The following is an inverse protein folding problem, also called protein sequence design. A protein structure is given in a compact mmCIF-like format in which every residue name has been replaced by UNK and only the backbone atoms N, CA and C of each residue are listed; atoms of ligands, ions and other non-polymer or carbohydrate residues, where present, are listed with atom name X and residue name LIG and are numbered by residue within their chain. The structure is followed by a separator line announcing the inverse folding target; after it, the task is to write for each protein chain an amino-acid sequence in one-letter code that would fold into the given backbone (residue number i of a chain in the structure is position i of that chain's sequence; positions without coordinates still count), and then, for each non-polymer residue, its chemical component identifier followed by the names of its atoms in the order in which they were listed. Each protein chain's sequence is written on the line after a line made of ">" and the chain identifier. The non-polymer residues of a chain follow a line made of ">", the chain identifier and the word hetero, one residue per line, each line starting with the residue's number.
data_IF_253423264488
#
_entry.id   IF_253423264488
#
_cell.length_a   1.000
_cell.length_b   1.000
_cell.length_c   1.000
_cell.angle_alpha   90.00
_cell.angle_beta   90.00
_cell.angle_gamma   90.00
#
_symmetry.space_group_name_H-M   'P 1'
#
loop_
_entity.id
_entity.type
_entity.pdbx_description
1 polymer ?
#
# COMPACT_ATOMS: atom_id res chain seq x y z
N UNK A 1 -8.57 23.25 30.05
CA UNK A 1 -9.21 21.74 29.67
C UNK A 1 -8.49 21.68 28.00
N UNK A 2 -7.76 20.85 27.71
CA UNK A 2 -8.25 20.60 26.19
C UNK A 2 -8.96 19.85 25.49
N UNK A 3 -9.78 19.87 24.88
CA UNK A 3 -11.58 19.34 24.30
C UNK A 3 -10.50 17.53 23.63
N UNK A 4 -11.69 17.18 24.72
CA UNK A 4 -11.17 15.48 24.23
C UNK A 4 -11.35 15.49 22.35
N UNK A 5 -10.93 14.36 21.78
CA UNK A 5 -10.51 14.22 20.28
C UNK A 5 -12.18 14.37 19.74
N UNK A 6 -12.32 14.87 18.66
CA UNK A 6 -13.72 14.50 17.98
C UNK A 6 -13.45 13.33 17.45
N UNK A 7 -13.95 12.62 17.83
CA UNK A 7 -14.26 10.77 17.65
C UNK A 7 -14.40 10.85 16.25
N UNK A 8 -15.38 11.56 15.74
CA UNK A 8 -16.40 11.69 14.03
C UNK A 8 -14.57 12.28 13.22
N UNK A 9 -14.71 12.95 13.84
CA UNK A 9 -13.21 13.12 12.51
C UNK A 9 -12.37 12.32 12.61
N UNK A 10 -12.03 11.72 13.99
CA UNK A 10 -10.89 10.49 13.46
C UNK A 10 -11.71 9.52 12.43
N UNK A 11 -13.05 9.39 13.04
CA UNK A 11 -13.56 7.84 11.88
C UNK A 11 -13.75 8.24 10.31
N UNK A 12 -13.80 9.63 10.21
CA UNK A 12 -13.85 10.09 9.13
C UNK A 12 -12.41 10.36 8.39
N UNK A 13 -11.65 10.41 9.04
CA UNK A 13 -10.17 10.55 8.71
C UNK A 13 -10.15 9.04 8.18
N UNK A 14 -10.14 8.33 8.83
CA UNK A 14 -9.88 6.25 8.87
C UNK A 14 -10.39 5.97 7.34
N UNK A 15 -11.49 6.15 7.55
CA UNK A 15 -12.48 5.92 6.27
C UNK A 15 -11.45 6.30 5.19
N UNK A 16 -11.23 7.60 4.77
CA UNK A 16 -10.77 8.51 3.88
C UNK A 16 -9.63 7.71 3.12
N UNK A 17 -8.22 7.70 4.53
CA UNK A 17 -7.20 6.76 4.21
C UNK A 17 -7.58 5.62 3.91
N UNK A 18 -8.44 4.80 4.37
CA UNK A 18 -8.70 3.58 3.91
C UNK A 18 -9.01 3.56 2.26
N UNK A 19 -10.12 3.80 1.86
CA UNK A 19 -10.28 4.01 0.28
C UNK A 19 -8.81 5.03 -0.16
N UNK A 20 -8.14 5.58 0.21
CA UNK A 20 -6.74 6.03 -0.45
C UNK A 20 -6.11 5.31 -0.56
N UNK A 21 -5.95 4.30 0.78
CA UNK A 21 -4.90 3.15 0.71
C UNK A 21 -5.56 1.77 -1.02
N UNK A 22 -6.62 1.76 -0.83
CA UNK A 22 -7.37 0.97 -1.80
C UNK A 22 -6.73 1.35 -2.88
N UNK A 23 -7.12 2.49 -3.14
CA UNK A 23 -6.74 2.52 -4.71
C UNK A 23 -5.07 3.14 -5.14
N UNK A 24 -4.16 2.96 -3.76
CA UNK A 24 -2.90 3.15 -3.96
C UNK A 24 -2.51 1.38 -4.40
N UNK A 25 -3.33 0.56 -3.82
CA UNK A 25 -2.88 -0.53 -3.72
C UNK A 25 -3.12 -1.14 -5.41
N UNK A 26 -4.24 -0.68 -6.04
CA UNK A 26 -4.39 -1.11 -7.28
C UNK A 26 -3.06 -0.76 -8.31
N UNK A 27 -3.48 0.45 -7.79
CA UNK A 27 -2.14 1.14 -8.85
C UNK A 27 -0.90 0.65 -8.60
N UNK A 28 -1.05 -0.02 -7.45
CA UNK A 28 0.62 -0.70 -6.86
C UNK A 28 0.51 -2.29 -7.84
N UNK A 29 -0.27 -3.12 -7.87
CA UNK A 29 -0.78 -4.24 -8.69
C UNK A 29 -0.48 -3.77 -10.06
N UNK A 30 -0.78 -3.18 -10.74
CA UNK A 30 -0.74 -2.59 -12.40
C UNK A 30 0.41 -2.00 -12.94
N UNK A 31 1.14 -1.57 -11.47
CA UNK A 31 2.93 -1.67 -11.74
C UNK A 31 3.66 -2.70 -11.60
N UNK A 32 3.43 -3.38 -10.49
CA UNK A 32 4.26 -4.65 -10.34
C UNK A 32 3.87 -5.52 -11.83
N UNK A 33 2.66 -5.99 -12.17
CA UNK A 33 2.52 -6.50 -12.90
C UNK A 33 3.27 -6.72 -14.50
N UNK A 34 3.64 -5.12 -14.55
CA UNK A 34 4.75 -4.64 -15.94
C UNK A 34 6.36 -4.62 -15.47
N UNK A 35 6.27 -4.73 -13.80
CA UNK A 35 7.72 -5.36 -13.76
C UNK A 35 8.08 -5.98 -13.99
N UNK A 36 9.52 -6.61 -14.30
CA UNK A 36 10.45 -8.21 -13.71
C UNK A 36 10.70 -7.88 -12.30
N UNK A 37 11.07 -9.77 -11.71
CA UNK A 37 11.80 -9.72 -10.59
C UNK A 37 12.76 -8.64 -9.85
N UNK A 38 13.80 -8.59 -11.02
CA UNK A 38 15.24 -7.69 -10.82
C UNK A 38 14.09 -6.24 -10.62
N UNK A 39 13.54 -5.72 -11.26
CA UNK A 39 12.87 -4.07 -11.34
C UNK A 39 12.09 -4.11 -10.38
N UNK A 40 11.35 -5.34 -9.30
CA UNK A 40 10.60 -4.83 -8.24
C UNK A 40 11.74 -4.83 -6.98
N UNK A 41 12.76 -5.44 -6.99
CA UNK A 41 13.97 -5.62 -6.35
C UNK A 41 14.38 -4.02 -6.31
N UNK A 42 14.87 -3.45 -7.21
CA UNK A 42 15.01 -1.66 -8.09
C UNK A 42 14.39 -0.79 -7.21
N UNK A 43 12.98 -1.04 -7.23
CA UNK A 43 12.06 0.04 -6.74
C UNK A 43 11.52 -0.28 -5.25
N UNK A 44 12.19 -1.67 -5.00
CA UNK A 44 12.24 -1.60 -3.22
C UNK A 44 13.51 -1.29 -2.65
N UNK A 45 14.69 -0.81 -2.99
CA UNK A 45 16.06 -0.72 -2.74
C UNK A 45 15.78 1.38 -2.83
N UNK A 46 14.73 1.43 -4.17
CA UNK A 46 14.68 3.19 -3.97
C UNK A 46 13.72 3.67 -3.14
N UNK A 47 13.41 2.97 -2.54
CA UNK A 47 11.90 3.62 -1.77
C UNK A 47 12.81 3.60 -0.01
N UNK A 48 12.68 5.21 -0.06
CA UNK A 48 13.53 5.43 0.93
C UNK A 48 13.18 5.61 2.45
N UNK A 49 11.23 5.27 2.67
CA UNK A 49 10.58 5.04 3.84
C UNK A 49 10.56 3.85 3.98
N UNK A 50 10.75 3.44 4.83
CA UNK A 50 10.69 1.77 5.46
C UNK A 50 9.14 1.71 5.56
N UNK A 51 7.98 2.14 5.76
CA UNK A 51 6.39 2.00 5.79
C UNK A 51 6.38 2.05 4.15
N UNK A 52 6.70 2.34 3.44
CA UNK A 52 6.64 2.65 2.08
C UNK A 52 7.68 1.49 1.64
N UNK A 53 8.23 0.53 1.90
CA UNK A 53 9.19 -0.60 0.96
C UNK A 53 8.44 -1.46 2.06
N UNK A 54 7.80 -1.57 3.04
CA UNK A 54 7.04 -2.81 3.74
C UNK A 54 5.21 -2.60 2.82
N UNK A 55 4.47 -1.60 2.35
CA UNK A 55 3.13 -1.46 1.53
C UNK A 55 3.98 -2.04 0.43
N UNK A 56 5.27 -1.83 -0.38
CA UNK A 56 5.23 -2.19 -1.75
C UNK A 56 5.84 -4.00 -1.70
N UNK A 57 6.52 -4.07 -0.53
CA UNK A 57 6.74 -5.73 -0.77
C UNK A 57 5.50 -6.57 -0.11
N UNK A 58 4.58 -6.21 0.70
CA UNK A 58 3.08 -6.32 0.72
C UNK A 58 2.76 -6.51 -0.05
N UNK A 59 2.40 -5.52 -1.52
CA UNK A 59 1.71 -5.53 -2.98
C UNK A 59 2.25 -6.91 -3.14
N UNK A 60 3.28 -6.88 -3.54
CA UNK A 60 4.13 -7.65 -4.39
C UNK A 60 3.85 -8.62 -3.83
N UNK A 61 3.42 -9.40 -2.40
CA UNK A 61 3.51 -11.03 -2.21
C UNK A 61 2.18 -10.82 -2.07
N UNK A 62 1.09 -10.04 -2.15
CA UNK A 62 -0.38 -9.83 -2.53
C UNK A 62 -0.81 -9.85 -3.84
N UNK A 63 -0.32 -9.45 -4.99
CA UNK A 63 -0.04 -9.75 -6.54
C UNK A 63 0.26 -11.67 -6.15
N UNK A 64 1.77 -11.79 -6.04
CA UNK A 64 2.16 -13.13 -6.42
C UNK A 64 0.77 -14.06 -5.95
N UNK A 65 -0.21 -14.03 -4.50
CA UNK A 65 -0.39 -15.11 -4.12
C UNK A 65 -1.65 -14.86 -4.60
N UNK A 66 -2.20 -13.91 -5.25
CA UNK A 66 -3.21 -13.67 -5.78
C UNK A 66 -3.40 -14.33 -7.44
N UNK A 67 -2.25 -14.46 -7.64
CA UNK A 67 -1.61 -15.16 -9.09
C UNK A 67 -1.55 -16.37 -9.27
N UNK A 68 -2.17 -17.64 -8.21
CA UNK A 68 -2.04 -18.97 -7.74
C UNK A 68 -3.49 -19.62 -7.62
N UNK A 69 -4.38 -18.89 -8.66
CA UNK A 69 -5.08 -19.56 -9.35
C UNK A 69 -5.02 -20.33 -10.56
N UNK A 70 -3.72 -21.78 -10.58
CA UNK A 70 -4.10 -22.65 -11.72
C UNK A 70 -4.26 -24.08 -10.72
#
# INVERSE_FOLDING_TARGET
>A
MNEPPDNNKVIQTLNKLNNDYQYIREAMFEYIERLSPSERESVTEGLTHEVMREMWKSSIKDYEDDGVET
#
